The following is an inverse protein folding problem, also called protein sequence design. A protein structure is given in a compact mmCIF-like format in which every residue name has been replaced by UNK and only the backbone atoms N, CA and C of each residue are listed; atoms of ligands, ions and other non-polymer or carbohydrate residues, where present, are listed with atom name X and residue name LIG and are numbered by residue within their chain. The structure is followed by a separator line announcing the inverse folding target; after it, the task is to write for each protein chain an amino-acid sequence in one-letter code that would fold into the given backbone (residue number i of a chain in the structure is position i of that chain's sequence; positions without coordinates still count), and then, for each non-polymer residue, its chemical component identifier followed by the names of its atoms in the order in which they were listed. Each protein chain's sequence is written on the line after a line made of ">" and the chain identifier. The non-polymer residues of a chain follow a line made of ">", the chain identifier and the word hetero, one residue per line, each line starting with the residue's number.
data_IF_781438709794
#
_entry.id   IF_781438709794
#
_cell.length_a   1.000
_cell.length_b   1.000
_cell.length_c   1.000
_cell.angle_alpha   90.00
_cell.angle_beta   90.00
_cell.angle_gamma   90.00
#
_symmetry.space_group_name_H-M   'P 1'
#
loop_
_entity.id
_entity.type
_entity.pdbx_description
1 polymer ?
#
# COMPACT_ATOMS: atom_id res chain seq x y z
N UNK A 1 21.28 4.94 -10.62
CA UNK A 1 19.73 5.47 -9.88
C UNK A 1 19.52 4.38 -9.16
N UNK A 2 19.39 5.28 -7.86
CA UNK A 2 18.95 4.97 -6.30
C UNK A 2 19.57 5.66 -5.51
N UNK A 3 19.55 6.21 -4.13
CA UNK A 3 19.25 7.27 -3.25
C UNK A 3 18.55 8.54 -3.34
N UNK A 4 17.06 8.15 -2.65
CA UNK A 4 16.05 8.90 -1.86
C UNK A 4 14.48 8.97 -3.23
N UNK A 5 14.36 8.23 -3.39
CA UNK A 5 12.59 8.22 -3.67
C UNK A 5 11.82 8.29 -2.85
N UNK A 6 11.79 9.69 -2.77
CA UNK A 6 11.06 9.64 -1.07
C UNK A 6 9.78 9.78 -1.41
N UNK A 7 9.13 9.53 -2.19
CA UNK A 7 7.61 9.32 -2.83
C UNK A 7 7.40 7.82 -2.68
N UNK A 8 8.20 6.76 -3.32
CA UNK A 8 8.17 5.81 -3.01
C UNK A 8 8.74 4.90 -1.70
N UNK A 9 9.25 5.62 -1.33
CA UNK A 9 9.55 5.37 0.28
C UNK A 9 8.53 5.82 1.32
N UNK A 10 7.92 6.33 1.01
CA UNK A 10 6.81 6.78 1.95
C UNK A 10 5.31 5.90 1.66
N UNK A 11 5.07 5.38 0.11
CA UNK A 11 4.28 4.65 -0.16
C UNK A 11 4.29 3.20 -0.02
N UNK A 12 5.76 2.70 0.52
CA UNK A 12 5.91 1.65 0.67
C UNK A 12 5.98 1.13 2.23
N UNK A 13 6.12 2.50 3.22
CA UNK A 13 5.87 2.87 4.41
C UNK A 13 4.58 2.69 5.22
N UNK A 14 3.65 3.35 3.66
CA UNK A 14 1.72 3.25 4.38
C UNK A 14 1.45 1.67 3.89
N UNK A 15 1.92 1.15 2.96
CA UNK A 15 1.65 -0.08 2.91
C UNK A 15 2.11 -1.06 3.98
N UNK A 16 3.73 -1.19 4.45
CA UNK A 16 3.73 -1.33 5.93
C UNK A 16 2.92 -0.98 6.90
N UNK A 17 2.55 -0.14 7.08
CA UNK A 17 1.91 0.34 8.68
C UNK A 17 0.45 -0.39 7.95
N UNK A 18 -0.46 -0.31 6.69
CA UNK A 18 -1.22 -0.87 6.49
C UNK A 18 -1.36 -2.46 6.74
N UNK A 19 -0.80 -2.81 6.18
CA UNK A 19 -0.34 -4.21 6.95
C UNK A 19 0.23 -4.76 8.22
N UNK A 20 0.45 -3.95 8.75
CA UNK A 20 0.74 -3.94 10.53
C UNK A 20 -0.78 -3.88 11.13
N UNK A 21 -1.25 -2.96 10.65
CA UNK A 21 -2.70 -2.60 11.21
C UNK A 21 -3.53 -3.06 10.88
N UNK A 22 -3.86 -3.94 9.77
CA UNK A 22 -4.79 -5.29 9.55
C UNK A 22 -4.33 -6.85 9.81
N UNK A 23 -2.78 -6.83 10.65
CA UNK A 23 -2.21 -7.71 11.02
C UNK A 23 -2.79 -7.86 12.68
N UNK A 24 -2.53 -6.54 13.30
CA UNK A 24 -2.56 -6.31 14.41
C UNK A 24 -4.19 -6.58 15.08
N UNK A 25 -5.22 -6.18 13.99
CA UNK A 25 -6.16 -6.31 14.17
C UNK A 25 -7.17 -7.75 14.11
N UNK A 26 -6.06 -8.21 13.54
CA UNK A 26 -6.48 -10.04 13.00
C UNK A 26 -6.32 -10.70 14.36
N UNK A 27 -4.95 -10.27 14.74
CA UNK A 27 -4.15 -10.67 16.37
C UNK A 27 -5.07 -11.14 17.50
N UNK A 28 -5.71 -9.16 17.65
CA UNK A 28 -6.32 -9.07 18.38
C UNK A 28 -7.56 -9.78 18.45
N UNK A 29 -8.59 -9.53 17.47
CA UNK A 29 -9.57 -10.68 17.32
C UNK A 29 -9.73 -12.10 17.86
N UNK A 30 -8.35 -12.72 17.59
CA UNK A 30 -8.48 -13.55 17.88
C UNK A 30 -9.26 -15.10 19.49
N UNK A 31 -9.29 -14.04 20.54
CA UNK A 31 -9.73 -14.21 21.91
C UNK A 31 -11.21 -13.48 22.32
N UNK A 32 -11.78 -12.95 21.07
CA UNK A 32 -12.78 -12.77 21.16
C UNK A 32 -14.21 -13.25 20.73
N UNK A 33 -15.34 -13.71 20.76
CA UNK A 33 -16.68 -13.65 20.02
C UNK A 33 -16.78 -12.93 18.98
N UNK A 34 -16.87 -13.57 18.09
CA UNK A 34 -16.73 -13.02 16.83
C UNK A 34 -17.95 -12.14 16.89
N UNK A 35 -17.92 -11.44 16.02
CA UNK A 35 -18.77 -10.00 15.98
C UNK A 35 -18.88 -9.31 14.47
N UNK A 36 -20.13 -9.00 14.31
CA UNK A 36 -20.42 -8.36 12.72
C UNK A 36 -19.71 -6.89 12.74
N UNK A 37 -19.60 -6.40 13.74
CA UNK A 37 -19.09 -4.88 13.59
C UNK A 37 -17.18 -5.35 13.26
N UNK A 38 -16.41 -6.48 13.78
CA UNK A 38 -15.07 -6.80 13.79
C UNK A 38 -14.50 -7.17 12.36
N UNK A 39 -16.00 -7.92 11.43
CA UNK A 39 -16.12 -7.81 10.61
C UNK A 39 -15.77 -7.00 9.72
N UNK A 40 -16.56 -5.83 9.91
CA UNK A 40 -16.49 -4.66 8.66
C UNK A 40 -14.91 -3.75 8.99
N UNK A 41 -14.76 -4.03 10.45
CA UNK A 41 -13.85 -3.19 10.96
C UNK A 41 -12.20 -3.92 10.15
N UNK A 42 -12.01 -5.33 10.10
CA UNK A 42 -11.33 -6.12 9.04
C UNK A 42 -11.07 -5.89 7.68
N UNK A 43 -12.79 -5.72 7.32
CA UNK A 43 -12.76 -5.71 6.11
C UNK A 43 -12.55 -3.86 5.48
N UNK A 44 -12.39 -3.09 6.30
CA UNK A 44 -11.94 -1.36 6.21
C UNK A 44 -10.66 -1.78 5.89
N UNK A 45 -9.58 -2.44 7.15
CA UNK A 45 -8.42 -2.57 7.28
C UNK A 45 -7.76 -3.13 5.83
N UNK A 46 -8.50 -4.03 5.15
CA UNK A 46 -8.09 -4.68 3.84
C UNK A 46 -8.25 -3.84 2.58
N UNK A 47 -9.07 -3.02 2.52
CA UNK A 47 -9.62 -1.59 1.76
C UNK A 47 -8.54 -0.77 1.58
N UNK A 48 -8.28 -0.58 3.02
CA UNK A 48 -7.02 0.65 3.30
C UNK A 48 -5.63 -0.09 2.96
N UNK A 49 -4.65 -1.81 3.36
CA UNK A 49 -4.01 -2.24 2.52
C UNK A 49 -4.16 -2.30 0.58
N UNK A 50 -5.26 -2.60 0.56
CA UNK A 50 -5.58 -2.69 -0.72
C UNK A 50 -5.60 -0.82 -1.56
N UNK A 51 -6.00 -0.13 -1.08
CA UNK A 51 -5.40 1.08 -1.74
C UNK A 51 -3.78 1.36 -1.70
N UNK A 52 -3.43 1.23 -0.27
CA UNK A 52 -1.75 1.31 -0.44
C UNK A 52 -1.45 0.92 -1.57
N UNK A 53 -1.46 -0.31 -1.89
CA UNK A 53 -0.68 -1.32 -2.51
C UNK A 53 -1.14 -0.59 -4.06
N UNK A 54 -2.53 -0.29 -4.27
CA UNK A 54 -2.59 0.16 -5.51
C UNK A 54 -1.51 1.63 -6.03
N UNK A 55 -1.90 2.34 -5.51
CA UNK A 55 -1.00 3.85 -4.92
C UNK A 55 0.17 3.48 -5.36
N UNK A 56 0.75 2.62 -4.74
CA UNK A 56 2.60 2.17 -4.65
C UNK A 56 2.67 1.79 -6.63
N UNK A 57 1.85 0.88 -6.46
CA UNK A 57 2.00 0.12 -8.19
C UNK A 57 1.23 1.36 -9.11
N UNK A 58 0.65 2.04 -8.95
CA UNK A 58 0.28 3.59 -10.01
C UNK A 58 1.37 4.46 -9.99
N UNK A 59 2.49 4.51 -8.65
CA UNK A 59 3.53 5.42 -8.68
C UNK A 59 4.51 4.52 -9.67
N UNK A 60 4.94 3.51 -9.33
CA UNK A 60 5.73 2.27 -10.18
C UNK A 60 5.62 2.63 -11.75
N UNK A 61 4.10 2.52 -12.26
CA UNK A 61 3.94 2.40 -12.92
C UNK A 61 3.84 3.99 -13.92
N UNK A 62 3.99 5.40 -13.34
CA UNK A 62 4.39 6.36 -13.61
C UNK A 62 5.35 6.82 -14.11
N UNK A 63 6.34 6.11 -13.08
CA UNK A 63 7.96 6.16 -13.01
C UNK A 63 8.65 5.32 -14.17
N UNK A 64 7.95 4.28 -14.56
CA UNK A 64 8.49 3.79 -15.95
C UNK A 64 7.96 4.61 -16.93
N UNK A 65 6.44 5.00 -17.03
CA UNK A 65 6.26 5.71 -18.10
C UNK A 65 6.50 7.50 -18.78
N UNK A 66 7.77 7.89 -17.37
CA UNK A 66 7.77 9.22 -17.72
C UNK A 66 9.80 8.50 -18.33
N UNK A 67 9.78 7.50 -18.01
CA UNK A 67 11.43 7.51 -17.92
C UNK A 67 11.47 7.03 -19.55
N UNK A 68 10.36 6.36 -20.20
CA UNK A 68 10.77 5.95 -21.44
C UNK A 68 9.78 7.11 -22.07
N UNK A 69 9.08 7.82 -22.02
CA UNK A 69 9.08 9.20 -22.66
C UNK A 69 10.33 9.92 -23.17
N UNK A 70 10.88 10.24 -22.13
CA UNK A 70 12.25 10.59 -21.84
C UNK A 70 13.23 9.86 -23.14
N UNK A 71 13.32 8.85 -22.48
CA UNK A 71 14.12 8.31 -23.72
C UNK A 71 13.50 8.32 -25.39
N UNK A 72 12.28 8.54 -25.49
CA UNK A 72 11.86 8.12 -27.00
C UNK A 72 11.67 10.04 -27.56
N UNK A 73 11.89 10.62 -26.01
CA UNK A 73 12.11 12.21 -26.68
C UNK A 73 13.40 12.57 -27.19
N UNK A 74 14.66 11.58 -26.71
CA UNK A 74 16.03 11.63 -27.18
C UNK A 74 16.50 11.48 -27.96
N UNK A 75 15.59 10.34 -28.57
CA UNK A 75 15.91 9.49 -29.88
C UNK A 75 15.26 10.02 -31.42
#
# INVERSE_FOLDING_TARGET
>A
MSYDDSIQRRLTNQVVHAQKDMYQFAEGSQDQPFNVSDMYAFQNEMLDLSNANWASSQYTQYKHGIRKAIIDAIN
#
